data_IF_748045255674
#
_entry.id   IF_748045255674
#
_cell.length_a   1.000
_cell.length_b   1.000
_cell.length_c   1.000
_cell.angle_alpha   90.00
_cell.angle_beta   90.00
_cell.angle_gamma   90.00
#
_symmetry.space_group_name_H-M   'P 1'
#
loop_
_entity.id
_entity.type
_entity.pdbx_description
1 polymer ?
#
# COMPACT_ATOMS: atom_id res chain seq x y z
N UNK A 1 -17.73 28.69 -15.51
CA UNK A 1 -17.89 26.99 -15.39
C UNK A 1 -16.77 26.93 -14.16
N UNK A 2 -17.20 26.62 -13.08
CA UNK A 2 -16.23 26.16 -12.35
C UNK A 2 -14.96 25.48 -12.62
N UNK A 3 -14.02 26.02 -11.84
CA UNK A 3 -12.24 25.66 -12.00
C UNK A 3 -12.28 24.39 -10.99
N UNK A 4 -13.54 23.52 -11.34
CA UNK A 4 -13.00 22.45 -9.74
C UNK A 4 -11.75 21.12 -10.09
N UNK A 5 -10.82 21.11 -9.55
CA UNK A 5 -9.52 20.68 -9.65
C UNK A 5 -10.08 19.10 -8.59
N UNK A 6 -10.10 18.30 -9.39
CA UNK A 6 -10.35 16.97 -8.47
C UNK A 6 -9.40 16.88 -7.75
N UNK A 7 -9.29 16.44 -6.42
CA UNK A 7 -8.98 16.06 -4.92
C UNK A 7 -8.23 14.88 -5.09
N UNK A 8 -7.02 14.38 -4.62
CA UNK A 8 -6.84 12.96 -3.91
C UNK A 8 -5.97 13.31 -2.60
N UNK A 9 -6.07 12.30 -1.46
CA UNK A 9 -5.17 12.42 -0.28
C UNK A 9 -4.97 10.72 -0.86
N UNK A 10 -3.32 10.95 -0.90
CA UNK A 10 -2.12 9.70 -0.88
C UNK A 10 -1.32 9.66 0.15
N UNK A 11 -1.71 8.19 1.06
CA UNK A 11 -0.92 8.32 1.82
C UNK A 11 0.47 7.65 1.75
N UNK A 12 1.74 7.73 2.68
CA UNK A 12 2.87 7.25 2.45
C UNK A 12 3.64 7.54 1.24
N UNK A 13 3.68 8.96 1.25
CA UNK A 13 4.11 9.80 -0.07
C UNK A 13 5.56 10.41 0.14
N UNK A 14 6.75 9.97 1.32
CA UNK A 14 7.67 9.99 1.30
C UNK A 14 8.69 9.53 0.23
N UNK A 15 8.41 8.74 -0.24
CA UNK A 15 8.85 8.06 -1.29
C UNK A 15 8.15 6.97 -2.27
N UNK A 16 9.01 6.23 -3.36
CA UNK A 16 8.21 5.43 -3.83
C UNK A 16 7.42 5.61 -4.51
N UNK A 17 5.94 4.82 -4.51
CA UNK A 17 4.80 4.62 -5.33
C UNK A 17 4.31 5.94 -4.83
N UNK A 18 4.02 6.23 -3.49
CA UNK A 18 3.09 6.53 -3.07
C UNK A 18 3.63 8.45 -3.63
N UNK A 19 4.84 8.68 -3.34
CA UNK A 19 5.32 10.14 -4.32
C UNK A 19 5.44 10.03 -5.79
N UNK A 20 5.70 9.31 -6.80
CA UNK A 20 5.39 9.05 -7.92
C UNK A 20 4.18 9.70 -8.31
N UNK A 21 3.33 8.49 -7.14
CA UNK A 21 2.00 9.14 -7.92
C UNK A 21 1.46 10.70 -8.08
N UNK A 22 2.11 11.20 -6.07
CA UNK A 22 1.41 12.40 -6.05
C UNK A 22 2.43 13.38 -6.83
N UNK A 23 3.51 13.34 -7.51
CA UNK A 23 4.00 14.03 -8.43
C UNK A 23 3.47 13.70 -9.81
N UNK A 24 2.80 12.71 -10.32
CA UNK A 24 2.44 12.52 -11.57
C UNK A 24 0.96 13.43 -11.61
N UNK A 25 -0.06 13.08 -10.48
CA UNK A 25 -1.28 14.08 -10.58
C UNK A 25 -1.22 14.88 -10.53
N UNK A 26 0.07 15.60 -9.87
CA UNK A 26 -0.08 17.45 -9.07
C UNK A 26 0.23 17.89 -10.70
N UNK A 27 1.66 16.84 -11.71
CA UNK A 27 1.19 17.62 -12.36
C UNK A 27 0.32 17.45 -14.13
N UNK A 28 -0.84 16.40 -13.59
CA UNK A 28 -1.88 16.89 -14.33
C UNK A 28 -3.28 17.78 -14.00
N UNK A 29 -2.60 18.44 -13.11
CA UNK A 29 -3.33 19.96 -12.52
C UNK A 29 -4.47 19.06 -11.12
N UNK A 30 -4.37 17.87 -10.85
CA UNK A 30 -4.61 17.52 -9.43
C UNK A 30 -4.76 18.49 -8.06
N UNK A 31 -5.95 18.63 -6.80
CA UNK A 31 -5.38 19.14 -6.19
C UNK A 31 -5.01 17.66 -5.11
N UNK A 32 -3.69 17.38 -4.81
CA UNK A 32 -3.17 16.65 -4.35
C UNK A 32 -2.41 16.80 -3.18
N UNK A 33 -3.01 16.12 -2.16
CA UNK A 33 -2.96 16.14 -0.48
C UNK A 33 -1.70 14.96 -0.17
N UNK A 34 -0.88 15.02 -0.18
CA UNK A 34 0.37 13.84 -0.33
C UNK A 34 0.93 13.72 1.46
N UNK A 35 0.12 12.69 2.19
CA UNK A 35 0.58 12.31 3.80
C UNK A 35 1.97 11.63 4.11
N UNK A 36 2.59 12.04 4.99
CA UNK A 36 4.09 11.03 5.43
C UNK A 36 3.41 10.77 6.87
N UNK A 37 4.56 9.80 7.39
CA UNK A 37 4.29 9.74 9.06
C UNK A 37 4.82 10.27 9.63
N UNK A 38 5.78 11.28 9.16
CA UNK A 38 6.73 11.99 9.70
C UNK A 38 6.69 13.99 9.14
N UNK A 39 6.60 14.93 9.57
CA UNK A 39 6.52 16.01 9.38
C UNK A 39 7.50 16.21 8.42
N UNK A 40 9.23 15.62 8.95
CA UNK A 40 9.96 16.16 8.47
C UNK A 40 10.54 15.59 7.07
N UNK A 41 9.19 14.81 6.93
CA UNK A 41 9.21 14.36 5.41
C UNK A 41 8.01 14.92 4.60
N UNK A 42 7.22 16.00 5.25
CA UNK A 42 6.14 17.06 4.51
C UNK A 42 6.76 17.35 4.15
N UNK A 43 7.65 18.68 4.90
CA UNK A 43 8.46 19.28 4.52
C UNK A 43 9.60 19.40 3.20
N UNK A 44 10.46 18.05 3.00
CA UNK A 44 10.87 17.63 1.90
C UNK A 44 9.55 17.72 0.63
N UNK A 45 8.37 16.86 0.90
CA UNK A 45 7.34 17.12 -0.51
C UNK A 45 7.07 18.49 -0.65
N UNK A 46 6.84 19.20 0.36
CA UNK A 46 6.36 20.85 0.01
C UNK A 46 7.79 21.47 -0.75
N UNK A 47 8.85 21.84 -0.45
CA UNK A 47 9.89 22.04 -0.75
C UNK A 47 10.52 21.94 -1.79
N UNK A 48 10.77 20.69 -2.24
CA UNK A 48 11.61 20.34 -3.01
C UNK A 48 10.43 20.05 -4.46
N UNK A 49 9.39 19.36 -3.76
CA UNK A 49 8.56 18.99 -4.89
C UNK A 49 7.21 20.26 -4.87
N UNK A 50 7.14 21.05 -4.21
CA UNK A 50 5.82 22.03 -4.22
C UNK A 50 4.21 20.85 -4.42
N UNK A 51 4.57 20.09 -3.08
CA UNK A 51 3.35 19.22 -3.09
C UNK A 51 2.43 19.67 -1.63
N UNK A 52 1.48 19.79 -1.46
CA UNK A 52 0.21 20.26 -0.56
C UNK A 52 0.70 19.01 0.35
N UNK A 53 1.37 19.41 1.62
CA UNK A 53 1.47 18.04 2.18
C UNK A 53 0.55 17.86 3.80
N UNK A 54 0.70 16.54 4.35
CA UNK A 54 0.48 16.24 5.93
C UNK A 54 0.84 15.45 6.63
N UNK A 55 0.79 15.30 7.94
CA UNK A 55 1.09 14.32 8.56
C UNK A 55 -0.13 13.45 8.87
N UNK A 56 -0.17 11.69 8.27
CA UNK A 56 -0.95 10.70 8.67
C UNK A 56 0.03 9.32 9.27
N UNK A 57 -0.01 9.60 10.44
CA UNK A 57 0.55 7.98 11.24
C UNK A 57 -0.44 7.18 11.16
N UNK A 58 -0.81 5.76 10.79
CA UNK A 58 -1.84 5.12 10.74
C UNK A 58 -1.84 4.24 12.18
N UNK A 59 -1.06 3.99 13.25
CA UNK A 59 -0.56 4.12 14.17
C UNK A 59 -1.26 4.61 15.06
N UNK A 60 -2.05 5.97 14.85
CA UNK A 60 -2.31 7.15 15.80
C UNK A 60 -3.42 7.85 15.39
N UNK A 61 -4.39 7.10 15.66
CA UNK A 61 -5.90 7.92 15.67
C UNK A 61 -6.19 9.24 15.29
N UNK A 62 -5.27 10.01 16.62
CA UNK A 62 -5.15 11.28 16.94
C UNK A 62 -4.59 12.00 15.37
N UNK A 63 -3.42 11.50 14.83
CA UNK A 63 -3.13 11.49 13.62
C UNK A 63 -3.76 11.78 12.23
N UNK A 64 -4.22 10.55 11.92
CA UNK A 64 -5.32 10.44 11.18
C UNK A 64 -6.38 11.29 11.12
N UNK A 65 -7.31 11.39 12.40
CA UNK A 65 -8.69 12.43 11.88
C UNK A 65 -7.89 13.93 12.19
N UNK A 66 -6.49 14.48 12.13
CA UNK A 66 -6.14 15.45 12.37
C UNK A 66 -5.36 15.97 10.63
N UNK A 67 -5.07 14.78 10.14
CA UNK A 67 -4.40 14.78 8.73
C UNK A 67 -5.65 14.40 7.92
N UNK A 68 -6.96 14.43 7.81
CA UNK A 68 -8.33 13.96 7.46
C UNK A 68 -8.82 15.49 7.33
N UNK A 69 -8.79 15.85 8.53
CA UNK A 69 -9.32 17.49 8.98
C UNK A 69 -8.26 18.36 7.78
N UNK A 70 -7.24 18.52 8.03
CA UNK A 70 -6.36 19.37 6.93
C UNK A 70 -6.83 18.49 5.55
N UNK A 71 -6.99 18.09 5.06
CA UNK A 71 -7.36 17.55 3.92
C UNK A 71 -8.29 17.93 3.41
N UNK A 72 -9.45 17.98 4.37
CA UNK A 72 -10.83 18.54 4.21
C UNK A 72 -10.43 19.94 3.81
N UNK A 73 -10.12 20.81 4.60
CA UNK A 73 -9.63 22.44 4.69
C UNK A 73 -8.86 22.68 3.53
N UNK A 74 -8.07 21.62 2.82
CA UNK A 74 -7.45 22.46 1.47
C UNK A 74 -7.85 21.66 0.25
N UNK A 75 -9.40 20.57 0.42
CA UNK A 75 -10.16 20.51 -0.49
C UNK A 75 -11.54 20.97 -0.79
N UNK A 76 -11.82 21.81 0.08
CA UNK A 76 -13.01 22.81 0.36
C UNK A 76 -14.55 21.46 0.84
N UNK A 77 -14.01 20.39 1.52
CA UNK A 77 -14.65 19.29 1.82
C UNK A 77 -14.81 18.44 0.79
N UNK A 78 -14.33 18.40 -0.44
CA UNK A 78 -14.32 17.26 -1.24
C UNK A 78 -13.07 16.69 -1.88
N UNK A 79 -13.50 15.62 -0.98
CA UNK A 79 -11.85 14.69 -2.01
C UNK A 79 -12.84 13.08 -2.35
N UNK A 80 -12.17 13.28 -3.96
CA UNK A 80 -12.56 12.58 -4.91
C UNK A 80 -12.11 11.00 -4.57
N UNK A 81 -10.94 11.23 -4.25
CA UNK A 81 -9.70 9.47 -4.48
C UNK A 81 -8.90 9.94 -2.99
N UNK A 82 -8.97 8.65 -2.36
CA UNK A 82 -8.36 7.92 -1.20
C UNK A 82 -7.32 7.02 -1.61
N UNK A 83 -6.21 7.39 -1.59
CA UNK A 83 -5.48 5.99 -2.10
C UNK A 83 -4.48 5.62 -0.97
N UNK A 84 -4.95 4.89 -0.23
CA UNK A 84 -4.14 3.65 0.71
C UNK A 84 -2.85 3.28 0.47
N UNK A 85 -2.14 3.88 0.51
CA UNK A 85 -0.47 2.84 0.22
C UNK A 85 0.42 3.20 1.02
N UNK A 86 0.48 3.91 2.56
CA UNK A 86 1.57 3.50 3.18
C UNK A 86 1.91 2.29 3.94
N UNK A 87 2.26 1.63 4.14
CA UNK A 87 2.81 0.67 4.86
C UNK A 87 4.40 0.09 4.63
N UNK A 88 4.51 -0.91 5.50
CA UNK A 88 5.49 -1.73 5.85
C UNK A 88 5.60 -3.09 5.82
N UNK A 89 6.90 -3.78 5.51
CA UNK A 89 6.71 -5.51 5.79
C UNK A 89 7.76 -5.59 6.62
N UNK A 90 7.32 -7.04 7.24
CA UNK A 90 8.37 -7.89 8.61
C UNK A 90 8.44 -8.96 7.84
N UNK A 91 9.49 -9.14 7.18
CA UNK A 91 10.39 -10.53 7.15
C UNK A 91 10.61 -11.30 8.06
N UNK A 92 10.29 -12.38 8.49
CA UNK A 92 10.41 -13.53 9.12
C UNK A 92 10.10 -14.87 9.11
N UNK A 93 10.15 -15.35 9.74
CA UNK A 93 9.54 -16.87 10.10
C UNK A 93 8.79 -16.97 10.92
N UNK A 94 7.29 -17.38 10.35
CA UNK A 94 6.00 -16.68 11.39
C UNK A 94 6.08 -17.12 12.87
N UNK A 95 6.70 -18.43 13.15
CA UNK A 95 7.11 -19.02 14.26
C UNK A 95 8.10 -17.76 15.08
N UNK A 96 8.38 -17.30 14.55
CA UNK A 96 9.76 -16.19 15.62
C UNK A 96 9.35 -14.61 15.27
N UNK A 97 8.18 -14.89 14.80
CA UNK A 97 7.05 -13.35 14.79
C UNK A 97 7.11 -12.88 16.20
N UNK A 98 7.25 -11.88 16.53
CA UNK A 98 6.67 -11.65 18.72
C UNK A 98 5.34 -11.11 17.99
N UNK A 99 4.12 -11.45 18.79
CA UNK A 99 2.92 -11.16 18.88
C UNK A 99 2.81 -9.78 18.79
N UNK A 100 3.39 -8.85 19.59
CA UNK A 100 3.36 -7.24 19.33
C UNK A 100 3.61 -6.75 17.79
N UNK A 101 4.79 -7.68 17.54
CA UNK A 101 5.77 -7.13 15.97
C UNK A 101 3.82 -7.44 14.70
N UNK A 102 3.72 -8.48 15.08
CA UNK A 102 2.66 -8.93 14.37
C UNK A 102 0.93 -8.06 14.66
N UNK A 103 1.11 -7.37 15.60
CA UNK A 103 0.07 -5.85 15.63
C UNK A 103 0.33 -4.93 15.03
N UNK A 104 1.13 -4.54 15.13
CA UNK A 104 2.26 -3.32 14.83
C UNK A 104 1.98 -3.12 13.24
N UNK A 105 2.28 -4.59 12.94
CA UNK A 105 2.10 -4.59 11.74
C UNK A 105 0.90 -4.54 10.99
N UNK A 106 -0.65 -5.49 11.76
CA UNK A 106 -1.60 -4.75 11.40
C UNK A 106 -2.53 -3.65 11.77
N UNK A 107 -1.47 -3.15 13.01
CA UNK A 107 -2.49 -1.57 13.41
C UNK A 107 -1.55 -0.45 11.92
N UNK A 108 -0.79 -0.58 11.30
CA UNK A 108 -0.25 0.11 10.33
C UNK A 108 -0.70 -0.22 9.19
N UNK A 109 -0.95 -1.36 8.68
CA UNK A 109 -1.04 -1.54 7.29
C UNK A 109 -2.70 -2.49 6.98
N UNK A 110 -3.36 -2.36 8.27
CA UNK A 110 -4.92 -2.58 8.55
C UNK A 110 -5.92 -1.85 8.87
N UNK A 111 -5.76 -1.46 10.12
CA UNK A 111 -6.84 -0.89 10.72
C UNK A 111 -6.75 0.72 10.55
N UNK A 112 -5.12 1.18 10.35
CA UNK A 112 -5.24 2.43 10.59
C UNK A 112 -6.11 2.44 8.75
N UNK A 113 -5.72 1.99 7.72
CA UNK A 113 -6.09 2.10 6.74
C UNK A 113 -7.51 2.30 6.17
N UNK A 114 -8.17 0.90 7.15
CA UNK A 114 -9.90 0.91 8.26
C UNK A 114 -10.08 2.06 8.20
N UNK A 115 -9.81 2.92 9.68
CA UNK A 115 -9.92 4.05 10.49
C UNK A 115 -9.97 5.38 9.15
N UNK A 116 -9.05 5.78 8.37
CA UNK A 116 -8.91 6.49 7.47
C UNK A 116 -10.31 5.78 6.72
N UNK A 117 -10.77 5.33 6.01
CA UNK A 117 -11.39 4.54 4.87
C UNK A 117 -12.67 5.53 5.27
N UNK A 118 -13.01 4.77 6.27
CA UNK A 118 -14.29 4.73 7.24
C UNK A 118 -14.77 6.58 7.40
N UNK A 119 -13.68 7.22 8.00
CA UNK A 119 -13.80 8.15 7.88
C UNK A 119 -14.37 8.86 6.57
N UNK A 120 -13.23 9.14 5.52
CA UNK A 120 -14.07 9.54 4.48
C UNK A 120 -15.44 9.43 3.54
N UNK A 121 -15.62 8.10 4.00
CA UNK A 121 -17.05 7.73 3.24
C UNK A 121 -17.99 8.44 3.71
N UNK A 122 -18.19 8.87 4.53
CA UNK A 122 -19.56 10.16 4.76
C UNK A 122 -18.95 11.45 3.86
N UNK A 123 -17.85 11.62 4.00
CA UNK A 123 -17.98 12.90 2.85
C UNK A 123 -18.08 12.78 1.15
N UNK A 124 -17.87 11.48 1.04
CA UNK A 124 -17.76 10.92 -0.74
C UNK A 124 -19.08 10.77 -1.10
N UNK A 125 -19.59 10.30 0.34
CA UNK A 125 -21.30 9.93 -0.27
C UNK A 125 -22.07 11.35 0.09
N UNK A 126 -21.64 12.58 0.81
CA UNK A 126 -22.11 13.92 0.80
C UNK A 126 -21.85 14.25 -0.72
N UNK A 127 -20.69 14.15 -1.51
CA UNK A 127 -20.30 14.31 -2.84
C UNK A 127 -20.93 13.95 -3.79
N UNK A 128 -21.85 12.69 -3.35
CA UNK A 128 -22.37 11.88 -4.60
C UNK A 128 -21.51 11.10 -5.17
N UNK A 129 -20.52 11.06 -4.83
CA UNK A 129 -19.38 10.37 -5.96
C UNK A 129 -18.06 9.85 -5.05
N UNK A 130 -16.89 9.25 -4.89
CA UNK A 130 -15.84 8.76 -4.64
C UNK A 130 -15.18 7.19 -5.21
N UNK A 131 -13.44 7.38 -4.76
CA UNK A 131 -12.96 6.32 -5.13
C UNK A 131 -11.57 6.16 -4.37
N UNK A 132 -12.12 4.82 -3.67
CA UNK A 132 -10.98 4.18 -2.65
C UNK A 132 -10.51 3.35 -3.56
N UNK A 133 -9.24 3.77 -3.94
CA UNK A 133 -7.74 2.71 -3.75
C UNK A 133 -6.98 2.27 -3.00
N UNK A 134 -6.92 0.82 -2.72
CA UNK A 134 -6.24 0.38 -1.69
C UNK A 134 -5.44 -0.43 -2.06
N UNK A 135 -3.78 0.01 -1.82
CA UNK A 135 -2.32 -0.30 -2.61
C UNK A 135 -2.03 -2.20 -2.01
N UNK A 136 -2.62 -3.33 -2.69
CA UNK A 136 -2.79 -4.21 -1.79
C UNK A 136 -1.26 -4.75 -2.84
N UNK A 137 -1.20 -6.58 -2.76
CA UNK A 137 0.14 -6.61 -3.54
C UNK A 137 -0.09 -7.86 -4.09
N UNK A 138 0.80 -8.75 -4.74
CA UNK A 138 0.76 -10.33 -5.60
C UNK A 138 0.31 -11.27 -4.16
N UNK A 139 0.84 -10.53 -2.92
CA UNK A 139 0.89 -11.07 -1.67
C UNK A 139 -0.63 -10.66 -0.40
N UNK A 140 -1.34 -10.34 -1.45
CA UNK A 140 -2.54 -10.52 -0.80
C UNK A 140 -3.55 -11.22 -1.90
N UNK A 141 -3.24 -12.19 -2.50
CA UNK A 141 -3.70 -13.98 -2.66
C UNK A 141 -3.02 -14.84 -2.86
N UNK A 142 -1.48 -14.52 -2.89
CA UNK A 142 -0.32 -15.75 -2.85
C UNK A 142 0.74 -15.39 -1.43
N UNK A 143 1.32 -16.45 -0.63
CA UNK A 143 1.94 -16.29 -0.02
C UNK A 143 3.26 -16.70 -0.16
N UNK A 144 4.35 -16.46 0.58
CA UNK A 144 5.99 -16.58 -0.10
C UNK A 144 6.86 -16.74 1.60
N UNK A 145 7.65 -17.76 1.44
CA UNK A 145 8.40 -17.70 2.61
C UNK A 145 8.90 -16.57 3.25
N UNK A 146 9.01 -16.24 4.67
CA UNK A 146 9.32 -15.03 5.12
C UNK A 146 8.13 -14.26 5.35
N UNK A 147 7.53 -13.91 4.87
CA UNK A 147 6.27 -12.86 4.49
C UNK A 147 5.36 -12.95 5.32
N UNK A 148 4.90 -13.91 6.15
CA UNK A 148 3.60 -14.60 6.73
C UNK A 148 3.18 -13.05 7.43
N UNK A 149 3.61 -12.18 8.35
CA UNK A 149 2.79 -10.73 8.60
C UNK A 149 2.52 -10.30 7.52
N UNK A 150 3.52 -9.57 6.65
CA UNK A 150 2.95 -8.73 5.44
C UNK A 150 1.80 -9.57 4.98
N UNK A 151 1.90 -11.01 4.37
CA UNK A 151 0.45 -11.21 3.36
C UNK A 151 -0.64 -11.22 4.18
N UNK A 152 -0.65 -12.05 5.39
CA UNK A 152 -1.79 -11.59 6.56
C UNK A 152 -2.51 -10.55 6.21
N UNK A 153 -1.66 -9.34 6.38
CA UNK A 153 -2.65 -8.02 6.33
C UNK A 153 -2.63 -7.51 4.40
N UNK A 154 -1.92 -8.11 3.71
CA UNK A 154 -2.42 -7.82 2.36
C UNK A 154 -3.88 -8.69 2.17
N UNK A 155 -4.08 -9.99 2.60
CA UNK A 155 -4.88 -10.97 2.44
C UNK A 155 -6.50 -10.22 3.06
N UNK A 156 -6.23 -9.34 4.53
CA UNK A 156 -7.48 -8.92 5.05
C UNK A 156 -7.54 -7.53 4.23
N UNK A 157 -6.94 -7.00 4.21
CA UNK A 157 -6.70 -5.90 2.76
C UNK A 157 -7.94 -6.52 1.51
N UNK A 158 -7.68 -7.58 1.02
CA UNK A 158 -8.28 -7.58 -0.14
C UNK A 158 -9.97 -8.66 0.25
N UNK A 159 -10.08 -8.77 1.27
CA UNK A 159 -11.28 -9.57 1.89
C UNK A 159 -11.97 -8.20 2.12
N UNK A 160 -11.60 -7.15 2.43
CA UNK A 160 -12.06 -6.18 3.47
C UNK A 160 -12.87 -4.80 2.10
N UNK A 161 -11.74 -4.73 1.34
CA UNK A 161 -12.38 -4.56 0.17
C UNK A 161 -13.31 -4.52 -0.87
N UNK A 162 -13.28 -5.98 -0.60
CA UNK A 162 -14.39 -7.15 -1.70
C UNK A 162 -15.56 -6.83 -1.04
N UNK A 163 -15.69 -7.13 0.51
CA UNK A 163 -16.60 -6.60 0.89
C UNK A 163 -17.38 -4.94 0.93
N UNK A 164 -16.31 -4.22 1.41
CA UNK A 164 -16.71 -2.78 1.39
C UNK A 164 -17.37 -2.57 -0.26
N UNK A 165 -16.48 -2.89 -1.59
CA UNK A 165 -17.61 -2.91 -2.71
C UNK A 165 -18.76 -3.28 -2.76
N UNK A 166 -19.46 -4.32 -2.13
CA UNK A 166 -20.29 -5.63 -2.17
C UNK A 166 -21.26 -4.03 -1.53
N UNK A 167 -20.96 -3.39 -0.34
CA UNK A 167 -21.66 -2.48 0.71
C UNK A 167 -22.53 -1.36 0.25
N UNK A 168 -20.99 -0.86 -0.84
CA UNK A 168 -21.18 0.71 -0.78
C UNK A 168 -21.86 0.69 -2.57
N UNK A 169 -22.22 -0.40 -3.18
CA UNK A 169 -22.67 -0.19 -4.50
C UNK A 169 -23.18 0.22 -5.13
N UNK A 170 -24.33 1.27 -4.18
CA UNK A 170 -25.03 2.09 -4.99
C UNK A 170 -24.85 3.86 -4.60
N UNK A 171 -24.13 3.97 -3.84
CA UNK A 171 -23.13 5.31 -3.19
C UNK A 171 -22.47 5.72 -4.15
N UNK A 172 -22.20 5.64 -4.96
CA UNK A 172 -21.45 5.83 -6.42
C UNK A 172 -19.55 5.79 -5.76
N UNK A 173 -19.72 5.53 -5.13
CA UNK A 173 -18.33 5.48 -4.45
C UNK A 173 -17.71 3.75 -4.77
N UNK A 174 -16.76 3.72 -5.46
CA UNK A 174 -15.44 2.92 -6.12
C UNK A 174 -14.43 2.20 -5.80
N UNK A 175 -14.84 1.22 -4.83
CA UNK A 175 -13.42 0.44 -4.29
C UNK A 175 -12.44 -0.28 -5.70
N UNK A 176 -10.92 0.11 -5.29
CA UNK A 176 -10.04 -0.16 -6.59
C UNK A 176 -9.10 -0.88 -5.74
N UNK A 177 -8.57 -2.35 -5.89
CA UNK A 177 -7.30 -2.50 -5.57
C UNK A 177 -6.24 -2.41 -6.27
N UNK A 178 -4.73 -2.26 -6.38
CA UNK A 178 -3.76 -1.98 -6.89
C UNK A 178 -3.34 -3.59 -6.45
N UNK A 179 -2.53 -4.40 -7.55
CA UNK A 179 -1.97 -5.40 -6.76
C UNK A 179 -0.54 -5.40 -7.46
N UNK A 180 1.25 -5.10 -6.71
CA UNK A 180 1.65 -5.16 -7.37
C UNK A 180 2.58 -5.91 -7.42
N UNK A 181 3.36 -6.58 -8.40
CA UNK A 181 4.90 -7.43 -7.89
C UNK A 181 5.56 -6.76 -7.29
N UNK A 182 6.98 -7.16 -7.77
CA UNK A 182 8.15 -6.65 -7.45
C UNK A 182 7.95 -5.16 -7.91
N UNK A 183 8.19 -4.15 -7.18
CA UNK A 183 8.45 -2.38 -7.63
C UNK A 183 9.63 -2.30 -6.61
N UNK A 184 10.59 -2.01 -7.83
CA UNK A 184 11.90 -0.53 -6.94
C UNK A 184 11.42 0.04 -6.33
N UNK A 185 11.24 0.42 -5.02
CA UNK A 185 11.39 1.55 -4.07
C UNK A 185 12.53 0.93 -2.57
N UNK A 186 11.99 1.95 -1.44
CA UNK A 186 13.00 1.52 -0.23
C UNK A 186 12.14 0.73 0.92
N UNK A 187 10.66 0.43 -0.05
CA UNK A 187 10.16 -0.78 0.81
C UNK A 187 11.17 -1.98 1.32
N UNK A 188 11.86 -2.49 0.90
CA UNK A 188 13.02 -3.63 1.25
C UNK A 188 14.22 -2.80 2.40
N UNK A 189 14.44 -1.80 2.55
CA UNK A 189 15.05 -1.07 3.44
C UNK A 189 14.62 -0.50 4.87
N UNK A 190 12.95 -0.45 4.08
CA UNK A 190 12.06 -0.39 5.53
C UNK A 190 11.73 -1.44 6.00
N UNK A 191 12.04 -2.36 5.62
CA UNK A 191 11.49 -3.81 6.12
C UNK A 191 12.66 -4.41 6.36
N UNK A 192 13.64 -4.02 6.08
CA UNK A 192 14.89 -4.29 6.96
C UNK A 192 15.24 -3.80 8.20
N UNK A 193 15.21 -2.77 8.48
CA UNK A 193 15.06 -1.11 9.64
C UNK A 193 13.98 -2.35 10.38
N UNK A 194 12.37 -2.69 10.57
CA UNK A 194 11.67 -3.44 10.97
C UNK A 194 11.74 -4.00 11.67
N UNK A 195 12.57 -5.19 10.69
CA UNK A 195 13.13 -6.98 11.48
C UNK A 195 14.72 -6.55 12.33
N UNK A 196 15.27 -5.73 12.03
CA UNK A 196 16.32 -5.09 12.68
C UNK A 196 15.61 -4.98 14.75
N UNK A 197 14.27 -4.23 14.39
CA UNK A 197 14.12 -3.80 15.51
C UNK A 197 13.27 -4.89 16.78
N UNK A 198 12.54 -5.69 15.75
CA UNK A 198 11.43 -6.18 16.22
C UNK A 198 11.87 -8.01 16.15
N UNK A 199 12.77 -8.81 15.85
CA UNK A 199 13.02 -9.94 15.47
C UNK A 199 14.39 -10.33 15.89
N UNK A 200 13.89 -11.23 17.25
CA UNK A 200 15.34 -11.94 17.73
C UNK A 200 15.85 -12.92 17.26
N UNK A 201 16.54 -12.79 16.03
CA UNK A 201 16.61 -14.38 14.95
C UNK A 201 18.10 -14.70 15.68
N UNK A 202 18.47 -14.47 16.78
CA UNK A 202 19.79 -14.90 17.32
C UNK A 202 19.17 -15.96 18.03
N UNK A 203 18.08 -16.50 18.79
CA UNK A 203 17.37 -17.04 19.62
C UNK A 203 16.40 -18.21 18.53
N UNK A 204 16.43 -17.88 17.47
CA UNK A 204 15.88 -18.72 16.59
C UNK A 204 16.69 -20.17 17.12
N UNK A 205 15.86 -21.41 15.79
CA UNK A 205 16.36 -22.47 16.19
C UNK A 205 16.71 -22.38 14.47
N UNK A 206 16.06 -21.21 14.11
CA UNK A 206 16.70 -21.25 12.34
C UNK A 206 18.00 -20.21 12.12
N UNK A 207 18.44 -20.04 13.40
CA UNK A 207 19.77 -18.79 13.48
C UNK A 207 20.50 -18.61 11.65
N UNK A 208 20.96 -19.73 11.49
CA UNK A 208 21.72 -20.55 10.31
C UNK A 208 20.96 -19.94 9.24
N UNK A 209 19.75 -19.67 8.30
CA UNK A 209 19.00 -19.63 7.96
C UNK A 209 18.64 -18.17 7.78
N UNK A 210 18.52 -17.44 9.00
CA UNK A 210 19.02 -15.90 9.20
C UNK A 210 20.00 -15.40 8.31
N UNK A 211 21.10 -15.47 8.87
CA UNK A 211 22.49 -15.72 8.41
C UNK A 211 23.23 -15.88 7.25
N UNK A 212 22.53 -16.98 7.07
CA UNK A 212 22.60 -17.67 5.64
C UNK A 212 21.80 -17.10 4.07
N UNK A 213 20.22 -16.97 4.43
CA UNK A 213 19.49 -16.44 3.13
C UNK A 213 18.43 -15.33 3.82
N UNK A 214 18.27 -15.25 4.82
CA UNK A 214 17.25 -13.86 4.81
C UNK A 214 18.14 -12.53 4.83
N UNK A 215 18.88 -12.19 5.87
CA UNK A 215 19.77 -11.27 6.38
C UNK A 215 20.58 -10.46 4.74
N UNK A 216 21.23 -11.59 4.06
CA UNK A 216 21.90 -11.34 2.90
C UNK A 216 20.81 -10.72 2.15
N UNK A 217 19.96 -11.56 1.70
CA UNK A 217 18.80 -11.25 0.89
C UNK A 217 18.36 -9.25 1.26
N UNK A 218 17.88 -9.38 2.62
CA UNK A 218 17.69 -7.87 3.18
C UNK A 218 18.35 -7.13 2.95
N UNK A 219 19.84 -7.15 3.12
CA UNK A 219 20.75 -5.86 3.12
C UNK A 219 21.12 -6.19 1.61
N UNK A 220 21.07 -6.57 0.70
CA UNK A 220 21.22 -6.44 -0.74
C UNK A 220 21.10 -5.32 -1.25
N UNK A 221 22.13 -3.76 -1.53
CA UNK A 221 21.66 -3.48 -2.50
C UNK A 221 21.91 -3.30 -4.10
N UNK A 222 22.40 -4.26 -4.44
CA UNK A 222 22.29 -4.86 -5.62
C UNK A 222 21.51 -5.98 -5.81
N UNK A 223 20.36 -5.87 -5.45
CA UNK A 223 19.45 -7.07 -6.33
C UNK A 223 20.17 -6.87 -7.65
N UNK A 224 19.92 -8.12 -8.71
CA UNK A 224 19.83 -8.63 -9.90
C UNK A 224 18.54 -8.33 -9.93
N UNK A 225 18.06 -6.75 -10.81
CA UNK A 225 16.69 -6.51 -11.28
C UNK A 225 16.27 -7.93 -11.80
N UNK A 226 15.26 -8.35 -11.49
CA UNK A 226 14.37 -9.65 -11.18
C UNK A 226 13.97 -9.38 -12.66
N UNK A 227 13.71 -10.21 -13.76
CA UNK A 227 12.96 -9.94 -14.98
C UNK A 227 11.63 -9.68 -14.99
N UNK A 228 10.87 -9.52 -13.71
CA UNK A 228 9.39 -8.83 -13.65
C UNK A 228 9.46 -7.31 -12.57
N UNK A 229 10.78 -7.46 -12.27
CA UNK A 229 10.76 -5.78 -11.55
C UNK A 229 10.57 -4.25 -12.42
N UNK A 230 9.69 -3.65 -11.86
CA UNK A 230 9.42 -2.72 -12.57
C UNK A 230 9.52 -1.33 -11.53
N UNK A 231 9.46 0.10 -12.19
CA UNK A 231 9.83 1.00 -11.39
C UNK A 231 8.72 1.30 -10.32
N UNK A 232 8.58 2.81 -10.04
CA UNK A 232 7.09 2.85 -9.34
C UNK A 232 5.74 3.61 -9.89
N UNK A 233 6.66 4.01 -11.65
CA UNK A 233 5.66 4.39 -12.90
C UNK A 233 5.23 3.77 -12.98
N UNK A 234 5.21 2.40 -12.98
CA UNK A 234 3.98 1.27 -14.07
C UNK A 234 2.68 1.01 -12.81
N UNK A 235 3.21 1.59 -11.12
CA UNK A 235 1.51 1.44 -10.12
C UNK A 235 1.07 3.07 -10.53
N UNK A 236 2.17 4.03 -10.72
CA UNK A 236 1.30 5.20 -11.10
C UNK A 236 0.34 5.44 -12.26
N UNK A 237 1.12 5.28 -13.53
CA UNK A 237 -0.15 4.27 -14.37
C UNK A 237 -1.27 4.22 -14.32
N UNK A 238 -1.37 2.67 -13.68
CA UNK A 238 -2.78 2.28 -12.84
C UNK A 238 -3.41 3.21 -12.27
N UNK A 239 -2.70 3.84 -10.94
CA UNK A 239 -3.55 4.25 -10.11
C UNK A 239 -3.97 5.47 -11.12
N UNK A 240 -3.48 6.33 -11.92
CA UNK A 240 -4.00 7.05 -12.81
C UNK A 240 -5.27 6.98 -13.90
N UNK A 241 -4.89 5.81 -14.09
CA UNK A 241 -6.14 5.31 -14.70
C UNK A 241 -7.50 4.78 -13.76
N UNK A 242 -7.17 4.18 -12.84
CA UNK A 242 -8.02 3.77 -11.90
C UNK A 242 -8.57 5.48 -11.26
N UNK A 243 -7.86 6.15 -11.18
CA UNK A 243 -8.57 7.60 -10.71
C UNK A 243 -9.22 8.52 -12.02
N UNK A 244 -8.98 7.85 -13.52
CA UNK A 244 -9.75 9.20 -14.21
C UNK A 244 -10.95 8.20 -15.11
N UNK A 245 -10.47 7.31 -15.11
CA UNK A 245 -11.52 6.28 -15.93
C UNK A 245 -12.74 6.28 -15.36
N UNK A 246 -13.88 6.69 -16.74
CA UNK A 246 -15.27 6.33 -16.20
C UNK A 246 -15.59 4.97 -15.61
N UNK A 247 -15.16 3.89 -16.09
CA UNK A 247 -15.71 2.29 -15.64
C UNK A 247 -14.20 1.38 -15.35
N UNK A 248 -13.51 2.20 -14.15
CA UNK A 248 -12.16 1.69 -13.21
C UNK A 248 -12.22 -0.13 -13.49
N UNK A 249 -11.10 -0.68 -13.80
CA UNK A 249 -10.91 -2.07 -13.18
C UNK A 249 -11.31 -2.07 -11.31
N UNK A 250 -12.16 -2.90 -11.18
CA UNK A 250 -12.04 -3.48 -10.11
C UNK A 250 -10.42 -3.46 -9.02
N UNK A 251 -9.62 -4.75 -10.45
CA UNK A 251 -8.47 -4.88 -10.30
C UNK A 251 -7.43 -4.72 -11.16
N UNK A 252 -5.78 -3.68 -10.01
CA UNK A 252 -4.91 -3.86 -11.34
C UNK A 252 -3.60 -4.71 -11.19
N UNK A 253 -3.84 -5.46 -11.34
CA UNK A 253 -2.03 -6.61 -11.65
C UNK A 253 -1.09 -5.63 -12.37
N UNK A 254 0.11 -5.72 -11.60
CA UNK A 254 1.16 -4.12 -12.42
C UNK A 254 1.92 -5.12 -13.15
N UNK A 255 2.81 -6.33 -12.31
CA UNK A 255 3.74 -6.82 -13.10
C UNK A 255 3.43 -7.98 -13.81
N UNK A 256 3.59 -8.97 -14.63
CA UNK A 256 3.75 -9.93 -15.27
C UNK A 256 3.55 -11.26 -13.97
N UNK A 257 4.50 -11.34 -13.40
CA UNK A 257 4.23 -12.06 -12.36
C UNK A 257 3.41 -11.78 -11.64
N UNK A 258 2.41 -11.35 -11.63
CA UNK A 258 1.33 -10.96 -10.47
C UNK A 258 -0.03 -11.43 -11.48
N UNK A 259 0.35 -11.27 -12.65
CA UNK A 259 -0.85 -11.44 -13.86
C UNK A 259 -0.79 -13.26 -14.10
N UNK A 260 0.42 -13.73 -14.21
CA UNK A 260 0.98 -15.06 -13.93
C UNK A 260 0.64 -15.85 -13.03
N UNK A 261 1.12 -15.50 -11.54
CA UNK A 261 0.75 -16.23 -10.25
C UNK A 261 -0.60 -16.11 -9.62
N UNK A 262 -1.20 -15.36 -10.22
CA UNK A 262 -3.04 -15.18 -10.21
C UNK A 262 -3.66 -16.15 -10.75
N UNK A 263 -3.46 -16.40 -12.07
CA UNK A 263 -4.01 -17.84 -13.04
C UNK A 263 -3.76 -19.15 -11.85
N UNK A 264 -2.11 -18.86 -12.19
CA UNK A 264 -1.93 -20.73 -11.99
C UNK A 264 -2.50 -20.27 -10.06
N UNK A 265 -2.88 -19.65 -9.55
CA UNK A 265 -3.34 -19.73 -7.97
C UNK A 265 -4.70 -20.04 -8.52
N UNK A 266 -5.47 -19.89 -9.27
CA UNK A 266 -6.85 -19.97 -10.11
C UNK A 266 -6.88 -21.46 -10.33
N UNK A 267 -6.31 -21.66 -10.90
CA UNK A 267 -6.17 -22.95 -11.51
C UNK A 267 -5.49 -24.47 -10.47
N UNK A 268 -4.24 -23.96 -10.62
CA UNK A 268 -4.00 -24.58 -9.77
C UNK A 268 -4.20 -25.47 -8.51
N UNK A 269 -3.96 -26.86 -7.91
CA UNK A 269 -4.21 -26.87 -6.78
C UNK A 269 -3.76 -26.95 -5.64
N UNK A 270 -4.00 -26.58 -4.39
CA UNK A 270 -2.82 -25.70 -3.47
C UNK A 270 -1.94 -26.46 -3.64
N UNK A 271 -1.58 -27.76 -3.14
CA UNK A 271 0.06 -28.47 -3.39
C UNK A 271 0.45 -28.43 -4.71
N UNK A 272 -0.35 -28.39 -5.88
CA UNK A 272 0.96 -28.14 -6.42
C UNK A 272 1.75 -26.69 -6.81
N UNK A 273 0.78 -25.44 -6.25
CA UNK A 273 0.76 -24.33 -6.21
C UNK A 273 2.09 -23.97 -5.44
N UNK A 274 2.00 -24.92 -3.90
CA UNK A 274 2.96 -24.59 -2.89
C UNK A 274 4.25 -24.89 -3.22
N UNK A 275 4.49 -25.82 -4.35
CA UNK A 275 5.45 -26.35 -4.65
C UNK A 275 6.18 -25.29 -5.44
N UNK A 276 5.20 -24.35 -6.82
CA UNK A 276 6.18 -23.52 -7.13
C UNK A 276 6.38 -22.50 -6.23
N UNK A 277 5.44 -21.77 -5.10
CA UNK A 277 6.11 -20.86 -4.36
C UNK A 277 6.96 -20.95 -3.64
N UNK A 278 6.90 -22.32 -3.14
CA UNK A 278 8.55 -22.38 -2.06
C UNK A 278 9.82 -22.41 -3.16
N UNK A 279 9.86 -22.28 -4.57
CA UNK A 279 10.72 -21.81 -5.06
C UNK A 279 11.22 -20.42 -5.58
N UNK A 280 10.41 -19.52 -5.24
CA UNK A 280 10.12 -18.01 -5.06
C UNK A 280 10.95 -17.64 -4.00
#
# INVERSE_FOLDING_TARGET
MDNYKKSILITGSSSGIGLTVAKDLNKLGWNVIASCRKERDCKILEDKYGLCSTVIDYDNQKSILSGLEYTLDKTDGKIDVLFNNGAYGLPALVEDIPVDSLRGIFETNFFGWHSLTKEIIPHMKENGSGRIIQNSSILGFMALKYRGAYTATKYAIEAMSDTLRLEIKNDNIKVIIIQPGPITTKFRENSYLRFKESIDWQESDYKSLYVNKIIPRLESRKIKKTTFELLPNAVSKAVIHACTASNPRIRYRITWATVIMMYLKRFLTDNLFDRISSKL
#
